data_IF_971529071824
#
_entry.id   IF_971529071824
#
_cell.length_a   1.000
_cell.length_b   1.000
_cell.length_c   1.000
_cell.angle_alpha   90.00
_cell.angle_beta   90.00
_cell.angle_gamma   90.00
#
_symmetry.space_group_name_H-M   'P 1'
#
loop_
_entity.id
_entity.type
_entity.pdbx_description
1 polymer ?
#
# COMPACT_ATOMS: atom_id res chain seq x y z
N UNK A 1 -48.03 -10.92 7.72
CA UNK A 1 -47.57 -11.35 8.86
C UNK A 1 -45.95 -11.23 8.25
N UNK A 2 -45.47 -9.71 8.11
CA UNK A 2 -44.27 -9.43 7.87
C UNK A 2 -43.16 -9.25 8.85
N UNK A 3 -43.78 -9.10 10.09
CA UNK A 3 -43.19 -8.69 11.49
C UNK A 3 -42.86 -10.27 11.76
N UNK A 4 -43.67 -10.89 11.76
CA UNK A 4 -43.09 -12.45 12.71
C UNK A 4 -42.32 -12.93 11.68
N UNK A 5 -41.61 -12.77 10.47
CA UNK A 5 -41.07 -13.25 9.34
C UNK A 5 -39.87 -12.69 9.79
N UNK A 6 -39.11 -11.51 9.92
CA UNK A 6 -38.17 -10.69 9.85
C UNK A 6 -37.86 -10.79 11.66
N UNK A 7 -39.33 -11.25 12.90
CA UNK A 7 -38.50 -11.61 14.21
C UNK A 7 -38.12 -12.74 13.84
N UNK A 8 -38.18 -13.86 13.22
CA UNK A 8 -37.92 -15.43 12.57
C UNK A 8 -36.42 -15.27 12.14
N UNK A 9 -36.15 -14.59 11.89
CA UNK A 9 -35.10 -14.14 10.65
C UNK A 9 -34.00 -13.64 11.40
N UNK A 10 -34.15 -12.87 12.76
CA UNK A 10 -33.45 -12.13 13.37
C UNK A 10 -33.22 -13.18 14.61
N UNK A 11 -34.27 -13.72 14.88
CA UNK A 11 -33.54 -14.99 15.93
C UNK A 11 -33.50 -16.38 15.38
N UNK A 12 -32.71 -16.11 14.17
CA UNK A 12 -32.04 -17.34 13.48
C UNK A 12 -30.25 -16.51 13.60
N UNK A 13 -30.45 -17.81 14.94
CA UNK A 13 -28.40 -17.82 15.32
C UNK A 13 -28.10 -17.72 13.99
N UNK A 14 -26.96 -16.77 13.95
CA UNK A 14 -25.73 -16.70 12.93
C UNK A 14 -25.12 -18.05 12.83
N UNK A 15 -25.23 -18.72 11.24
CA UNK A 15 -24.22 -20.19 11.45
C UNK A 15 -23.19 -19.96 11.74
N UNK A 16 -22.22 -18.80 11.65
CA UNK A 16 -20.81 -18.81 12.62
C UNK A 16 -20.78 -18.74 14.04
N UNK A 17 -22.04 -18.11 14.68
CA UNK A 17 -22.03 -18.40 16.15
C UNK A 17 -22.41 -19.53 16.21
N UNK A 18 -23.47 -20.49 16.10
CA UNK A 18 -24.20 -21.90 15.89
C UNK A 18 -22.61 -22.37 16.06
N UNK A 19 -21.85 -22.49 14.89
CA UNK A 19 -20.81 -23.62 14.98
C UNK A 19 -19.61 -23.18 16.28
N UNK A 20 -19.65 -22.33 16.26
CA UNK A 20 -18.34 -21.59 17.38
C UNK A 20 -18.95 -22.34 18.90
N UNK A 21 -20.35 -21.86 19.48
CA UNK A 21 -20.86 -22.46 20.21
C UNK A 21 -20.87 -23.72 20.42
N UNK A 22 -21.50 -24.47 19.47
CA UNK A 22 -21.42 -26.34 19.72
C UNK A 22 -19.95 -26.79 19.70
N UNK A 23 -19.32 -25.94 19.02
CA UNK A 23 -17.70 -26.64 19.30
C UNK A 23 -17.09 -26.22 20.64
N UNK A 24 -17.63 -25.23 21.51
CA UNK A 24 -17.39 -24.15 22.61
C UNK A 24 -18.12 -25.25 23.62
N UNK A 25 -19.12 -26.20 23.68
CA UNK A 25 -19.80 -26.87 24.45
C UNK A 25 -19.14 -27.27 26.26
N UNK A 26 -18.05 -28.12 25.61
CA UNK A 26 -16.87 -28.55 26.62
C UNK A 26 -15.86 -27.96 26.74
N UNK A 27 -15.89 -26.81 26.61
CA UNK A 27 -14.32 -25.99 26.41
C UNK A 27 -14.26 -24.74 27.47
N UNK A 28 -13.66 -24.36 28.38
CA UNK A 28 -14.00 -22.86 28.70
C UNK A 28 -12.57 -22.33 28.29
N UNK A 29 -13.67 -21.26 27.36
CA UNK A 29 -13.10 -20.25 26.48
C UNK A 29 -12.65 -18.94 27.69
N UNK A 30 -12.30 -18.83 28.74
CA UNK A 30 -12.14 -17.76 29.82
C UNK A 30 -11.13 -18.08 30.12
N UNK A 31 -10.54 -19.71 29.83
CA UNK A 31 -8.79 -19.94 30.37
C UNK A 31 -8.04 -19.99 29.00
N UNK A 32 -7.20 -19.80 29.34
CA UNK A 32 -6.10 -20.09 28.33
C UNK A 32 -5.87 -20.96 27.15
N UNK A 33 -5.90 -22.18 28.30
CA UNK A 33 -6.10 -23.92 28.18
C UNK A 33 -7.37 -24.16 27.26
N UNK A 34 -8.17 -23.65 27.30
CA UNK A 34 -9.59 -23.73 26.95
C UNK A 34 -9.68 -23.01 25.71
N UNK A 35 -9.27 -21.56 24.95
CA UNK A 35 -8.72 -21.05 23.83
C UNK A 35 -7.98 -22.05 23.33
N UNK A 36 -7.22 -22.74 23.78
CA UNK A 36 -5.85 -23.22 22.98
C UNK A 36 -6.57 -24.75 22.33
N UNK A 37 -7.52 -25.35 23.12
CA UNK A 37 -8.76 -26.48 23.12
C UNK A 37 -9.18 -26.28 22.05
N UNK A 38 -9.89 -25.18 21.68
CA UNK A 38 -11.14 -24.76 20.76
C UNK A 38 -10.56 -24.31 19.41
N UNK A 39 -9.17 -23.64 19.22
CA UNK A 39 -8.64 -23.37 18.33
C UNK A 39 -8.19 -24.63 17.84
N UNK A 40 -7.36 -25.82 18.69
CA UNK A 40 -7.15 -27.26 17.85
C UNK A 40 -8.28 -28.01 17.00
N UNK A 41 -9.52 -27.73 17.63
CA UNK A 41 -10.86 -28.55 17.47
C UNK A 41 -11.42 -27.86 15.93
N UNK A 42 -10.87 -26.67 16.10
CA UNK A 42 -11.84 -25.72 14.69
C UNK A 42 -10.85 -26.08 13.94
N UNK A 43 -10.04 -25.66 13.60
CA UNK A 43 -8.97 -25.35 12.64
C UNK A 43 -8.70 -26.76 11.69
N UNK A 44 -8.79 -28.23 11.85
CA UNK A 44 -9.12 -28.98 10.95
C UNK A 44 -10.59 -28.86 10.05
N UNK A 45 -11.83 -28.49 10.53
CA UNK A 45 -13.00 -28.57 10.19
C UNK A 45 -12.68 -27.00 9.16
N UNK A 46 -12.12 -25.56 9.28
CA UNK A 46 -11.93 -24.73 8.78
C UNK A 46 -10.75 -25.02 7.60
N UNK A 47 -9.84 -26.06 7.42
CA UNK A 47 -9.34 -26.58 6.25
C UNK A 47 -10.17 -27.43 5.00
N UNK A 48 -11.16 -27.70 5.60
CA UNK A 48 -12.04 -28.45 4.74
C UNK A 48 -12.98 -27.41 3.76
N UNK A 49 -13.26 -26.40 4.64
CA UNK A 49 -14.01 -25.67 3.90
C UNK A 49 -13.38 -24.71 1.85
N UNK A 50 -14.21 -24.40 1.26
CA UNK A 50 -13.24 -24.08 0.05
C UNK A 50 -12.88 -22.82 0.22
N UNK A 51 -12.01 -22.80 -0.78
CA UNK A 51 -11.07 -21.02 -0.48
C UNK A 51 -12.40 -20.45 -1.29
N UNK A 52 -12.24 -19.41 -0.35
CA UNK A 52 -13.19 -17.86 -0.55
C UNK A 52 -13.65 -17.39 0.68
N UNK A 53 -14.31 -15.55 0.89
CA UNK A 53 -14.08 -14.63 1.50
C UNK A 53 -15.17 -15.55 2.74
N UNK A 54 -15.60 -16.28 3.05
CA UNK A 54 -16.34 -17.10 4.33
C UNK A 54 -15.23 -17.51 5.07
N UNK A 55 -14.22 -17.99 4.52
CA UNK A 55 -13.39 -18.72 5.02
C UNK A 55 -12.24 -18.32 5.80
N UNK A 56 -11.79 -16.81 5.37
CA UNK A 56 -11.23 -16.07 5.65
C UNK A 56 -12.31 -15.19 6.89
N UNK A 57 -13.03 -14.85 6.48
CA UNK A 57 -13.78 -14.48 7.68
C UNK A 57 -13.95 -15.60 9.10
N UNK A 58 -14.32 -17.16 8.63
CA UNK A 58 -14.58 -17.31 9.68
C UNK A 58 -13.00 -17.71 10.60
N UNK A 59 -12.04 -17.59 9.66
CA UNK A 59 -10.05 -17.50 10.57
C UNK A 59 -10.62 -16.57 11.18
N UNK A 60 -10.93 -15.47 10.77
CA UNK A 60 -11.11 -14.20 11.84
C UNK A 60 -11.54 -14.05 13.26
N UNK A 61 -12.99 -14.93 12.69
CA UNK A 61 -13.63 -15.02 13.89
C UNK A 61 -12.98 -15.85 15.16
N UNK A 62 -12.48 -17.14 14.48
CA UNK A 62 -11.50 -17.82 15.16
C UNK A 62 -10.65 -17.34 16.34
N UNK A 63 -9.75 -16.33 15.91
CA UNK A 63 -8.48 -15.84 16.28
C UNK A 63 -9.13 -14.67 17.08
N UNK A 64 -10.10 -13.76 16.45
CA UNK A 64 -11.33 -12.86 17.74
C UNK A 64 -11.36 -13.64 19.01
N UNK A 65 -11.65 -14.93 19.10
CA UNK A 65 -12.75 -15.95 20.30
C UNK A 65 -11.38 -16.09 20.93
N UNK A 66 -10.19 -16.71 20.27
CA UNK A 66 -8.96 -17.70 20.83
C UNK A 66 -8.10 -16.94 20.98
N UNK A 67 -7.47 -15.38 20.49
CA UNK A 67 -6.27 -14.78 20.21
C UNK A 67 -5.09 -15.97 19.92
N UNK A 68 -5.31 -17.10 18.86
CA UNK A 68 -4.59 -17.91 18.73
C UNK A 68 -4.80 -17.98 17.08
N UNK A 69 -3.79 -17.23 16.66
CA UNK A 69 -3.55 -17.47 15.28
C UNK A 69 -3.61 -18.65 14.52
N UNK A 70 -3.87 -18.84 13.38
CA UNK A 70 -3.40 -20.17 12.53
C UNK A 70 -2.28 -20.14 11.94
N UNK A 71 -1.11 -19.31 12.31
CA UNK A 71 -0.03 -19.59 11.82
C UNK A 71 1.17 -20.35 12.38
N UNK A 72 1.22 -21.15 11.53
CA UNK A 72 2.68 -21.93 12.27
C UNK A 72 3.50 -21.62 13.07
N UNK A 73 4.32 -21.92 14.09
CA UNK A 73 5.34 -21.10 14.57
C UNK A 73 6.55 -21.62 13.75
N UNK A 74 6.78 -20.58 13.09
CA UNK A 74 8.51 -20.85 12.73
C UNK A 74 9.19 -20.46 13.63
N UNK A 75 9.89 -21.46 13.68
CA UNK A 75 11.03 -21.18 15.18
C UNK A 75 12.36 -20.46 14.76
N UNK A 76 12.63 -19.55 15.78
CA UNK A 76 13.88 -18.62 16.16
C UNK A 76 14.82 -19.18 15.28
N UNK A 77 15.75 -18.71 14.39
CA UNK A 77 17.09 -18.26 14.50
C UNK A 77 17.47 -16.93 13.96
N UNK A 78 18.32 -16.51 14.83
CA UNK A 78 18.64 -15.04 14.51
C UNK A 78 19.44 -14.86 13.01
N UNK A 79 18.86 -14.82 12.12
CA UNK A 79 19.72 -14.78 10.32
C UNK A 79 19.21 -13.13 10.29
N UNK A 80 20.43 -12.23 10.75
CA UNK A 80 20.19 -11.03 9.96
C UNK A 80 20.43 -10.93 8.52
N UNK A 81 19.13 -11.11 7.93
CA UNK A 81 19.05 -10.60 6.55
C UNK A 81 18.23 -9.35 6.78
N UNK A 82 17.91 -8.76 5.59
CA UNK A 82 17.70 -6.80 5.60
C UNK A 82 16.67 -7.67 5.32
N UNK A 83 15.47 -6.52 6.00
CA UNK A 83 14.31 -6.17 6.08
C UNK A 83 14.14 -5.65 4.57
N UNK A 84 13.88 -6.19 3.94
CA UNK A 84 13.65 -5.94 2.56
C UNK A 84 12.83 -6.95 1.42
N UNK A 85 11.93 -6.82 2.22
CA UNK A 85 10.04 -7.15 1.61
C UNK A 85 8.73 -7.42 1.61
N UNK A 86 9.02 -6.48 3.06
CA UNK A 86 7.46 -6.29 3.19
C UNK A 86 7.05 -4.72 2.79
N UNK A 87 7.92 -4.22 2.12
CA UNK A 87 7.40 -3.28 0.84
C UNK A 87 7.46 -3.13 -0.57
N UNK A 88 7.14 -4.52 -0.87
CA UNK A 88 7.34 -4.73 -1.98
C UNK A 88 5.90 -5.03 -2.90
N UNK A 89 5.10 -5.35 -2.01
CA UNK A 89 3.76 -5.34 -2.74
C UNK A 89 3.25 -3.85 -2.82
N UNK A 90 3.16 -2.84 -1.95
CA UNK A 90 2.93 -1.70 -1.97
C UNK A 90 2.86 -1.12 -3.62
N UNK A 91 2.06 -0.75 -4.63
CA UNK A 91 2.85 -0.35 -5.74
C UNK A 91 3.81 0.66 -5.75
N UNK A 92 4.89 0.60 -6.10
CA UNK A 92 6.10 1.62 -5.61
C UNK A 92 5.15 2.99 -6.43
N UNK A 93 5.14 4.06 -5.91
CA UNK A 93 4.86 5.19 -6.74
C UNK A 93 4.98 5.78 -7.72
N UNK A 94 6.89 5.91 -7.78
CA UNK A 94 7.35 5.68 -8.92
C UNK A 94 7.33 4.89 -10.18
N UNK A 95 7.04 3.54 -10.11
CA UNK A 95 6.45 2.56 -10.88
C UNK A 95 5.42 2.79 -11.20
N UNK A 96 4.02 3.36 -9.94
CA UNK A 96 2.98 3.29 -10.60
C UNK A 96 2.92 4.78 -11.93
N UNK A 97 3.17 5.85 -11.37
CA UNK A 97 3.74 7.41 -12.07
C UNK A 97 4.03 7.44 -13.63
N UNK A 98 5.48 5.97 -13.73
CA UNK A 98 6.11 5.93 -14.66
C UNK A 98 5.02 5.19 -15.49
N UNK A 99 4.81 3.76 -15.20
CA UNK A 99 3.51 3.18 -15.72
C UNK A 99 2.25 3.77 -16.38
N UNK A 100 1.68 5.04 -16.02
CA UNK A 100 0.70 5.86 -16.10
C UNK A 100 1.03 7.06 -17.20
N UNK A 101 2.25 7.56 -17.05
CA UNK A 101 2.74 8.09 -17.93
C UNK A 101 3.13 7.41 -19.33
N UNK A 102 3.57 6.46 -19.19
CA UNK A 102 4.08 5.52 -20.07
C UNK A 102 2.24 5.19 -20.84
N UNK A 103 0.86 4.78 -20.19
CA UNK A 103 0.20 4.46 -21.25
C UNK A 103 -0.59 6.08 -22.04
N UNK A 104 -0.03 7.46 -21.07
CA UNK A 104 -0.45 8.62 -21.86
C UNK A 104 0.63 9.60 -21.65
N UNK A 105 1.34 9.46 -22.38
CA UNK A 105 2.90 10.69 -22.42
C UNK A 105 1.86 12.04 -22.62
N UNK A 106 0.79 12.85 -22.62
CA UNK A 106 -0.23 13.82 -22.46
C UNK A 106 0.03 14.38 -21.17
N UNK A 107 0.22 13.37 -20.21
CA UNK A 107 0.05 13.84 -18.53
C UNK A 107 1.36 14.36 -18.45
N UNK A 108 2.26 14.65 -19.14
CA UNK A 108 3.35 15.20 -19.11
C UNK A 108 3.28 16.61 -18.99
N UNK A 109 2.13 17.04 -19.46
CA UNK A 109 2.03 18.52 -20.10
C UNK A 109 1.08 19.27 -18.69
N UNK A 110 0.51 18.51 -17.92
CA UNK A 110 -0.39 19.06 -16.62
C UNK A 110 1.00 18.92 -15.38
N UNK A 111 2.01 18.93 -15.55
CA UNK A 111 2.94 19.12 -14.70
C UNK A 111 4.49 19.90 -15.04
N UNK A 112 4.60 20.52 -14.37
CA UNK A 112 5.63 21.66 -15.03
C UNK A 112 6.69 21.79 -13.83
N UNK A 113 8.12 22.25 -14.14
CA UNK A 113 9.38 22.53 -13.64
C UNK A 113 8.76 23.19 -12.71
N UNK A 114 9.40 23.59 -11.61
CA UNK A 114 10.64 22.66 -10.59
C UNK A 114 9.78 21.40 -10.34
N UNK A 115 10.16 20.62 -9.98
CA UNK A 115 9.28 19.19 -9.81
C UNK A 115 9.65 18.98 -8.59
N UNK A 116 8.18 18.95 -7.67
CA UNK A 116 7.89 19.35 -6.17
C UNK A 116 8.44 17.91 -5.57
N UNK A 117 8.23 17.09 -6.06
CA UNK A 117 8.68 15.57 -5.86
C UNK A 117 10.02 15.31 -6.07
N UNK A 118 11.02 16.04 -6.93
CA UNK A 118 12.09 15.89 -7.25
C UNK A 118 13.55 15.26 -5.96
N UNK A 119 13.19 16.19 -4.72
CA UNK A 119 13.67 15.99 -3.61
C UNK A 119 13.09 14.21 -3.15
N UNK A 120 12.83 13.39 -3.16
CA UNK A 120 11.77 12.24 -3.00
C UNK A 120 13.19 11.54 -3.18
N UNK A 121 13.60 10.48 -1.55
CA UNK A 121 14.95 9.54 -2.10
C UNK A 121 14.57 8.73 -2.59
N UNK A 122 13.12 7.98 -3.21
CA UNK A 122 12.94 7.15 -3.77
C UNK A 122 13.76 6.51 -4.71
N UNK A 123 13.57 5.24 -5.34
CA UNK A 123 14.58 4.83 -6.53
C UNK A 123 13.83 5.08 -7.55
N UNK A 124 14.37 5.52 -9.07
CA UNK A 124 13.62 6.00 -9.81
C UNK A 124 12.73 7.23 -10.14
N UNK A 125 13.22 8.16 -8.66
CA UNK A 125 12.44 9.39 -9.31
C UNK A 125 13.64 9.92 -10.55
N UNK A 126 14.59 10.28 -10.34
CA UNK A 126 15.50 10.38 -11.80
C UNK A 126 14.81 9.80 -13.13
N UNK A 127 14.60 8.72 -13.20
CA UNK A 127 14.25 7.86 -14.00
C UNK A 127 12.71 8.48 -14.85
N UNK A 128 11.80 8.76 -13.77
CA UNK A 128 10.38 9.30 -13.90
C UNK A 128 10.65 11.06 -14.41
N UNK A 129 11.39 11.71 -13.85
CA UNK A 129 12.18 13.31 -14.67
C UNK A 129 12.56 13.31 -15.85
N UNK A 130 13.57 12.18 -15.98
CA UNK A 130 14.09 12.81 -17.76
C UNK A 130 12.69 11.89 -18.33
N UNK A 131 11.76 11.14 -18.13
CA UNK A 131 10.06 10.75 -19.17
C UNK A 131 9.85 11.93 -18.95
N UNK A 132 9.66 12.29 -18.08
CA UNK A 132 8.83 13.93 -17.98
C UNK A 132 9.08 15.07 -19.13
N UNK A 133 11.02 15.29 -18.95
CA UNK A 133 11.09 16.16 -19.91
C UNK A 133 11.05 15.32 -21.08
N UNK A 134 11.39 14.37 -21.44
CA UNK A 134 11.36 13.83 -22.76
C UNK A 134 9.92 13.94 -23.59
N UNK A 135 8.71 13.67 -22.45
CA UNK A 135 7.49 13.64 -22.70
C UNK A 135 7.38 14.72 -23.07
N UNK A 136 7.05 15.77 -22.41
CA UNK A 136 7.10 17.19 -22.67
C UNK A 136 7.48 17.71 -23.84
N UNK A 137 8.93 17.36 -24.70
CA UNK A 137 9.85 17.93 -25.02
C UNK A 137 9.45 17.70 -26.94
N UNK A 138 8.24 16.20 -26.51
CA UNK A 138 7.98 15.62 -27.76
C UNK A 138 6.80 15.49 -27.47
N UNK A 139 5.66 16.20 -27.57
CA UNK A 139 3.81 15.98 -27.25
C UNK A 139 3.01 15.32 -28.61
N UNK A 140 2.66 14.19 -28.46
CA UNK A 140 2.25 13.32 -28.95
C UNK A 140 3.21 12.77 -29.74
N UNK A 141 4.65 12.29 -28.96
CA UNK A 141 5.38 11.43 -29.07
C UNK A 141 4.72 9.77 -29.48
N UNK A 142 4.94 8.63 -29.76
CA UNK A 142 4.31 7.48 -29.37
C UNK A 142 4.99 6.86 -28.22
N UNK A 143 4.82 5.82 -27.14
CA UNK A 143 5.11 5.67 -26.47
C UNK A 143 6.35 4.69 -26.61
N UNK A 144 6.42 3.99 -28.25
CA UNK A 144 7.80 3.36 -28.17
C UNK A 144 8.68 4.47 -28.65
N UNK A 145 8.21 5.39 -29.29
CA UNK A 145 9.69 6.54 -29.38
C UNK A 145 10.74 7.17 -28.12
N UNK A 146 9.83 7.40 -27.13
CA UNK A 146 9.92 7.50 -25.71
C UNK A 146 10.42 6.41 -25.28
N UNK A 147 10.69 5.24 -25.43
CA UNK A 147 11.55 4.11 -25.30
C UNK A 147 12.47 3.66 -25.96
N UNK A 148 12.62 4.12 -26.87
CA UNK A 148 13.70 4.24 -27.97
C UNK A 148 14.97 4.86 -27.09
N UNK A 149 14.37 5.96 -26.34
CA UNK A 149 15.50 7.01 -25.99
C UNK A 149 16.56 5.82 -24.58
N UNK A 150 15.83 5.38 -24.36
CA UNK A 150 16.96 4.08 -22.83
C UNK A 150 17.38 3.05 -23.75
N UNK A 151 17.15 2.58 -24.64
CA UNK A 151 17.93 1.57 -25.80
C UNK A 151 19.09 1.32 -25.10
N UNK A 152 19.06 0.23 -24.53
CA UNK A 152 21.03 0.38 -24.49
C UNK A 152 21.15 0.38 -23.15
N UNK A 153 20.00 1.04 -22.13
CA UNK A 153 20.21 1.43 -20.63
C UNK A 153 19.88 0.48 -19.99
N UNK A 154 20.43 0.29 -18.29
CA UNK A 154 20.07 -0.79 -17.59
C UNK A 154 18.38 -1.19 -16.97
N UNK A 155 17.84 -0.07 -17.64
CA UNK A 155 16.08 0.33 -17.17
C UNK A 155 15.34 0.04 -18.27
N UNK A 156 15.75 -0.24 -19.63
CA UNK A 156 15.15 -0.11 -20.79
C UNK A 156 14.45 -1.53 -20.70
N UNK A 157 14.37 -2.80 -20.47
CA UNK A 157 13.33 -3.92 -19.83
C UNK A 157 12.21 -3.80 -18.62
N UNK A 158 12.90 -3.16 -17.61
CA UNK A 158 12.07 -1.96 -16.85
C UNK A 158 11.00 -1.66 -17.72
N UNK A 159 11.53 -0.55 -18.30
CA UNK A 159 10.11 0.09 -18.76
C UNK A 159 9.61 -0.32 -19.61
N UNK A 160 9.84 -1.39 -20.65
CA UNK A 160 9.23 -2.27 -21.56
C UNK A 160 8.02 -3.07 -20.62
N UNK A 161 7.95 -3.82 -19.38
CA UNK A 161 7.66 -4.10 -18.85
C UNK A 161 6.47 -3.55 -18.36
N UNK A 162 6.72 -2.11 -17.82
CA UNK A 162 6.02 -0.74 -17.61
C UNK A 162 4.43 -0.87 -18.68
N UNK A 163 5.11 -0.51 -20.11
CA UNK A 163 4.44 -0.14 -20.97
C UNK A 163 3.39 -1.45 -21.54
N UNK A 164 3.60 -2.09 -21.25
CA UNK A 164 3.10 -3.47 -21.07
C UNK A 164 1.88 -3.56 -19.95
N UNK A 165 1.30 -2.95 -19.27
CA UNK A 165 0.65 -2.95 -18.38
C UNK A 165 -0.63 -2.13 -18.66
N UNK A 166 -1.62 -3.05 -18.96
CA UNK A 166 -2.97 -2.50 -19.17
C UNK A 166 -3.95 -1.93 -18.11
N UNK A 167 -4.28 -0.65 -18.33
CA UNK A 167 -5.56 -0.24 -17.68
C UNK A 167 -6.91 -0.09 -17.74
N UNK A 168 -7.51 -0.67 -17.05
CA UNK A 168 -8.66 -0.66 -17.53
C UNK A 168 -9.40 0.90 -17.66
N UNK A 169 -10.44 0.86 -18.62
CA UNK A 169 -10.25 1.73 -18.87
C UNK A 169 -11.59 3.00 -18.30
N UNK A 170 -11.80 2.25 -17.69
CA UNK A 170 -12.70 3.27 -16.20
C UNK A 170 -11.71 3.80 -15.37
N UNK A 171 -10.39 3.70 -15.57
CA UNK A 171 -9.92 4.03 -14.49
C UNK A 171 -9.53 5.45 -14.91
N UNK A 172 -9.32 6.32 -14.13
CA UNK A 172 -9.05 8.08 -14.21
C UNK A 172 -7.59 7.73 -14.27
N UNK A 173 -6.87 8.08 -14.85
CA UNK A 173 -5.00 7.71 -15.52
C UNK A 173 -4.59 9.18 -14.84
N UNK A 174 -5.50 10.46 -15.50
CA UNK A 174 -5.14 11.78 -14.88
C UNK A 174 -4.75 11.81 -13.19
N UNK A 175 -5.85 11.22 -12.72
CA UNK A 175 -5.97 11.49 -11.10
C UNK A 175 -5.06 10.42 -10.13
N UNK A 176 -5.02 9.28 -10.89
CA UNK A 176 -3.75 8.62 -9.98
C UNK A 176 -2.11 8.93 -10.77
N UNK A 177 -2.06 9.53 -11.70
CA UNK A 177 -1.16 10.16 -11.78
C UNK A 177 -0.37 11.55 -11.11
N UNK A 178 -1.74 11.74 -11.11
CA UNK A 178 -1.44 13.63 -10.29
C UNK A 178 -1.71 12.87 -8.66
N UNK A 179 -2.34 12.14 -8.39
CA UNK A 179 -2.17 11.39 -7.24
C UNK A 179 -0.95 10.63 -6.56
N UNK A 180 0.16 9.99 -7.13
CA UNK A 180 1.08 9.33 -7.25
C UNK A 180 2.37 10.39 -7.11
N UNK A 181 2.34 11.49 -7.87
CA UNK A 181 3.05 12.50 -7.77
C UNK A 181 2.83 13.49 -6.48
N UNK A 182 1.61 14.00 -5.73
CA UNK A 182 1.10 13.98 -4.72
C UNK A 182 1.69 13.47 -3.62
N UNK A 183 1.53 12.28 -3.87
CA UNK A 183 2.50 11.42 -2.91
C UNK A 183 3.43 11.35 -2.69
N UNK A 184 4.16 11.37 -3.66
CA UNK A 184 5.60 11.54 -3.75
C UNK A 184 6.15 12.85 -3.51
N UNK A 185 5.89 13.70 -3.58
CA UNK A 185 6.14 14.97 -2.97
C UNK A 185 5.38 15.17 -1.23
N UNK A 186 4.57 14.60 -0.83
CA UNK A 186 4.09 14.44 0.68
C UNK A 186 5.12 13.90 1.50
N UNK A 187 5.75 12.83 0.63
CA UNK A 187 7.31 11.94 1.07
C UNK A 187 8.66 12.96 1.43
N UNK A 188 8.30 13.39 0.21
CA UNK A 188 10.18 14.75 0.30
C UNK A 188 9.81 15.36 1.30
N UNK A 189 8.27 16.24 1.75
CA UNK A 189 8.20 17.22 2.80
C UNK A 189 8.52 16.39 3.56
N UNK A 190 8.32 15.18 3.99
CA UNK A 190 8.19 14.29 5.46
C UNK A 190 9.56 14.04 5.64
N UNK A 191 10.57 13.55 4.77
CA UNK A 191 11.71 13.15 5.29
C UNK A 191 12.60 14.61 5.15
N UNK A 192 12.28 15.22 4.51
CA UNK A 192 13.01 16.75 5.13
C UNK A 192 12.64 17.24 6.22
N UNK A 193 11.37 17.31 6.13
CA UNK A 193 11.00 17.74 7.71
C UNK A 193 11.78 16.49 8.98
N UNK A 194 11.94 15.31 8.46
CA UNK A 194 12.48 14.34 9.59
C UNK A 194 14.00 14.40 9.75
N UNK A 195 14.75 15.00 8.50
CA UNK A 195 16.25 15.71 8.56
C UNK A 195 16.24 16.79 9.38
N UNK A 196 15.87 18.10 9.22
CA UNK A 196 15.69 19.05 9.77
C UNK A 196 15.47 19.00 11.18
N UNK A 197 14.76 18.37 11.83
CA UNK A 197 13.92 17.88 13.70
C UNK A 197 15.47 17.14 14.11
N UNK A 198 15.98 16.53 13.18
CA UNK A 198 16.99 15.68 13.83
C UNK A 198 18.13 16.37 14.00
N UNK A 199 18.71 17.53 12.95
CA UNK A 199 19.44 18.38 13.06
C UNK A 199 19.53 19.13 13.89
N UNK A 200 18.30 19.63 14.25
CA UNK A 200 17.88 20.39 15.25
C UNK A 200 18.30 20.43 16.66
N UNK A 201 17.91 18.79 17.02
CA UNK A 201 18.69 18.44 18.31
C UNK A 201 19.80 17.88 18.45
N UNK A 202 20.71 17.76 17.03
CA UNK A 202 22.17 17.62 17.76
C UNK A 202 22.92 18.62 17.38
N UNK A 203 22.49 19.78 16.17
CA UNK A 203 23.78 20.88 15.97
C UNK A 203 22.44 22.10 16.21
N UNK A 204 21.69 21.90 16.18
CA UNK A 204 21.08 23.29 16.05
C UNK A 204 20.57 23.44 14.10
N UNK A 205 20.28 24.43 14.16
CA UNK A 205 19.24 24.86 12.83
C UNK A 205 19.97 26.19 12.35
N UNK A 206 20.32 26.53 11.21
CA UNK A 206 21.08 27.70 10.54
C UNK A 206 19.53 28.56 10.04
N UNK A 207 19.71 29.81 10.07
CA UNK A 207 18.72 30.63 9.46
C UNK A 207 17.97 30.52 8.72
N UNK A 208 18.22 30.13 7.60
CA UNK A 208 17.67 29.15 6.63
C UNK A 208 17.12 28.30 6.49
N UNK A 209 17.66 27.03 6.99
CA UNK A 209 16.53 25.76 7.90
C UNK A 209 15.49 25.71 8.46
N UNK A 210 15.61 27.07 9.33
CA UNK A 210 14.18 27.55 10.31
C UNK A 210 13.38 27.73 9.69
N UNK A 211 14.31 28.86 8.38
CA UNK A 211 12.74 29.28 7.48
C UNK A 211 12.32 28.06 6.68
N UNK A 212 13.05 27.43 6.33
CA UNK A 212 12.39 26.03 5.65
C UNK A 212 11.76 25.39 6.47
N UNK A 213 11.98 24.94 7.89
CA UNK A 213 10.81 24.06 8.64
C UNK A 213 9.66 24.73 8.94
N UNK A 214 9.59 25.99 9.09
CA UNK A 214 8.44 26.76 8.95
C UNK A 214 7.66 27.02 7.79
N UNK A 215 8.01 27.24 7.08
CA UNK A 215 7.04 26.96 5.21
C UNK A 215 6.55 25.68 5.42
N UNK A 216 7.76 24.26 5.50
CA UNK A 216 7.35 22.91 5.64
C UNK A 216 5.82 22.05 6.04
N UNK A 217 6.01 23.00 7.54
CA UNK A 217 4.88 23.06 8.26
C UNK A 217 3.95 23.44 8.37
N UNK A 218 3.71 24.74 7.44
CA UNK A 218 2.59 25.55 6.79
C UNK A 218 1.92 24.95 5.91
N UNK A 219 2.61 24.17 4.99
CA UNK A 219 2.42 23.41 3.83
C UNK A 219 1.41 21.97 3.97
N UNK A 220 2.10 21.48 5.09
CA UNK A 220 1.75 20.34 5.91
C UNK A 220 -0.07 20.66 6.45
N UNK A 221 0.23 21.58 7.03
CA UNK A 221 -1.18 21.98 7.20
C UNK A 221 -2.35 22.72 6.37
N UNK A 222 -1.76 22.90 5.36
CA UNK A 222 -2.96 23.10 3.94
C UNK A 222 -3.41 22.00 3.29
N UNK A 223 -2.01 20.69 3.16
CA UNK A 223 -2.66 19.70 2.62
C UNK A 223 -3.80 18.72 3.20
N UNK A 224 -4.04 19.18 4.48
CA UNK A 224 -5.13 17.95 4.88
C UNK A 224 -6.31 19.00 5.25
N UNK A 225 -6.93 19.61 4.55
CA UNK A 225 -8.04 20.82 4.42
C UNK A 225 -8.51 20.14 2.63
#
# INVERSE_FOLDING_TARGET
GGAAFAQRLAAAMPLSEYFFEHLAEDVNVATLDGRARLAERVRPLLARLPDGAFRDLMQQALQARTGVSSQAPAATAPTRAPARRASAVRRSLVREAIAVLLADPALAAEVAPPWSFAAASQPGVALLIELLELARARPGAPVAALLEHFSGRSEADALHKLALIDFPEAHDLRSEFLGALAQLTRQAHAERLDQLTKKLQQQGLSAPEKSELQALHAMRRHGQA
#
